data_IF_237176701716
#
_entry.id   IF_237176701716
#
_cell.length_a   1.000
_cell.length_b   1.000
_cell.length_c   1.000
_cell.angle_alpha   90.00
_cell.angle_beta   90.00
_cell.angle_gamma   90.00
#
_symmetry.space_group_name_H-M   'P 1'
#
loop_
_entity.id
_entity.type
_entity.pdbx_description
1 polymer ?
#
# COMPACT_ATOMS: atom_id res chain seq x y z
N UNK A 1 -7.68 -10.77 9.55
CA UNK A 1 -7.62 -10.55 7.68
C UNK A 1 -8.41 -11.89 7.13
N UNK A 2 -9.10 -11.16 6.07
CA UNK A 2 -9.81 -12.50 5.56
C UNK A 2 -9.49 -12.95 4.34
N UNK A 3 -8.29 -12.13 3.77
CA UNK A 3 -7.83 -12.58 2.43
C UNK A 3 -6.37 -13.10 2.67
N UNK A 4 -5.41 -14.15 2.14
CA UNK A 4 -4.31 -14.47 1.80
C UNK A 4 -3.23 -13.19 1.95
N UNK A 5 -2.41 -13.10 2.16
CA UNK A 5 -1.22 -12.77 2.08
C UNK A 5 -0.43 -12.03 0.41
N UNK A 6 -0.81 -13.02 0.02
CA UNK A 6 -0.58 -12.94 -1.54
C UNK A 6 -1.40 -12.30 -2.32
N UNK A 7 -2.68 -12.20 -2.12
CA UNK A 7 -3.64 -11.31 -2.75
C UNK A 7 -3.69 -10.05 -1.51
N UNK A 8 -3.20 -10.16 -0.92
CA UNK A 8 -2.95 -8.26 -0.43
C UNK A 8 -1.86 -8.04 -1.51
N UNK A 9 -1.13 -8.29 -1.22
CA UNK A 9 0.37 -7.66 -1.80
C UNK A 9 0.03 -7.52 -3.39
N UNK A 10 -0.77 -8.67 -4.26
CA UNK A 10 -1.61 -8.70 -5.78
C UNK A 10 -2.56 -7.26 -5.37
N UNK A 11 -2.81 -6.26 -4.76
CA UNK A 11 -3.90 -5.67 -4.73
C UNK A 11 -2.97 -4.45 -4.35
N UNK A 12 -1.81 -4.49 -3.34
CA UNK A 12 -1.21 -3.34 -3.27
C UNK A 12 -0.33 -2.84 -4.50
N UNK A 13 -0.17 -3.91 -5.55
CA UNK A 13 0.55 -3.47 -6.74
C UNK A 13 -0.38 -2.90 -7.61
N UNK A 14 -1.52 -3.05 -7.44
CA UNK A 14 -2.72 -2.10 -8.43
C UNK A 14 -2.75 -0.62 -7.76
N UNK A 15 -2.28 -0.08 -6.85
CA UNK A 15 -1.98 1.28 -6.61
C UNK A 15 -1.15 1.99 -7.54
N UNK A 16 -1.75 3.08 -7.71
CA UNK A 16 -1.64 3.68 -8.30
C UNK A 16 -1.02 5.44 -8.09
N UNK A 17 0.32 5.41 -7.39
CA UNK A 17 0.91 6.57 -6.73
C UNK A 17 1.54 7.78 -7.63
N UNK A 18 1.47 8.97 -7.36
CA UNK A 18 2.39 9.67 -7.86
C UNK A 18 3.39 10.38 -6.83
N UNK A 19 4.63 10.25 -6.98
CA UNK A 19 5.92 11.01 -6.24
C UNK A 19 6.31 12.22 -7.04
N UNK A 20 6.03 13.19 -5.71
CA UNK A 20 6.54 14.55 -6.48
C UNK A 20 7.84 15.00 -6.31
N UNK A 21 8.35 14.12 -5.68
CA UNK A 21 9.88 13.98 -5.10
C UNK A 21 10.89 12.80 -5.54
N UNK A 22 12.23 12.39 -5.99
CA UNK A 22 12.59 11.45 -6.01
C UNK A 22 13.45 10.72 -5.11
N UNK A 23 12.99 10.95 -3.81
CA UNK A 23 13.54 10.56 -2.74
C UNK A 23 12.52 8.88 -2.28
N UNK A 24 13.08 8.32 -1.72
CA UNK A 24 12.24 6.80 -1.33
C UNK A 24 10.98 7.22 -0.21
N UNK A 25 9.96 7.23 -0.08
CA UNK A 25 9.28 7.08 0.70
C UNK A 25 8.43 6.42 1.48
N UNK A 26 8.24 6.32 2.61
CA UNK A 26 7.71 5.51 3.39
C UNK A 26 6.05 5.62 3.32
N UNK A 27 5.05 4.22 3.51
CA UNK A 27 3.86 4.73 3.40
C UNK A 27 3.71 3.65 4.31
N UNK A 28 2.46 4.36 5.36
CA UNK A 28 1.84 2.89 6.35
C UNK A 28 0.44 2.70 5.96
N UNK A 29 -0.12 1.85 6.68
CA UNK A 29 -1.87 1.52 6.94
C UNK A 29 -1.86 1.15 8.53
N UNK A 30 -2.57 1.34 9.01
CA UNK A 30 -2.88 1.00 10.56
C UNK A 30 -4.31 1.06 10.78
N UNK A 31 -5.03 0.18 10.74
CA UNK A 31 -6.20 -0.50 10.98
C UNK A 31 -6.70 -1.49 12.08
N UNK A 32 -7.77 -1.20 12.59
CA UNK A 32 -8.53 -1.93 13.67
C UNK A 32 -9.54 -2.44 13.31
N UNK A 33 -10.15 -3.26 12.99
CA UNK A 33 -11.43 -3.91 12.20
C UNK A 33 -12.52 -3.72 13.36
N UNK A 34 -13.99 -3.96 12.73
CA UNK A 34 -14.06 -4.04 11.46
C UNK A 34 -14.12 -3.39 10.64
N UNK A 35 -13.24 -3.20 9.34
CA UNK A 35 -12.66 -2.21 8.44
C UNK A 35 -12.74 -2.91 7.18
N UNK A 36 -12.93 -2.17 5.71
CA UNK A 36 -12.50 -2.54 4.69
C UNK A 36 -11.40 -1.42 4.62
N UNK A 37 -10.47 -1.70 3.70
CA UNK A 37 -9.38 -1.27 4.17
C UNK A 37 -8.86 -1.26 2.32
N UNK A 38 -9.15 0.19 1.98
CA UNK A 38 -8.90 0.65 0.31
C UNK A 38 -7.27 1.50 0.56
N UNK A 39 -7.19 1.87 -0.61
CA UNK A 39 -5.84 2.79 -1.00
C UNK A 39 -5.62 4.24 -0.39
N UNK A 40 -6.87 4.63 0.04
CA UNK A 40 -7.33 6.07 0.23
C UNK A 40 -7.13 6.20 1.91
N UNK A 41 -6.78 4.74 2.95
CA UNK A 41 -6.30 4.62 4.05
C UNK A 41 -4.73 4.31 4.17
N UNK A 42 -3.98 5.01 2.92
CA UNK A 42 -2.55 4.94 3.20
C UNK A 42 -2.12 6.49 3.93
N UNK A 43 -1.40 6.05 4.62
CA UNK A 43 -0.86 7.31 5.60
C UNK A 43 0.65 7.70 5.18
N UNK A 44 0.95 8.89 4.29
CA UNK A 44 1.97 9.27 3.64
C UNK A 44 2.62 10.41 4.02
N UNK A 45 3.47 10.91 3.56
CA UNK A 45 4.30 12.05 3.47
C UNK A 45 3.37 13.33 2.19
N UNK A 46 3.52 14.31 2.38
CA UNK A 46 2.82 15.11 1.49
C UNK A 46 3.06 15.59 -0.27
N UNK A 47 4.59 14.69 -0.51
CA UNK A 47 4.95 14.25 -1.29
C UNK A 47 4.21 12.95 -2.45
N UNK A 48 3.28 12.41 -1.78
CA UNK A 48 2.40 11.58 -2.32
C UNK A 48 1.45 11.47 -2.13
N UNK A 49 1.10 11.01 -3.61
CA UNK A 49 -0.91 11.19 -3.90
C UNK A 49 -0.64 9.73 -4.13
N UNK A 50 -1.74 9.10 -3.69
CA UNK A 50 -2.94 7.91 -4.28
C UNK A 50 -3.91 8.42 -5.36
N UNK A 51 -3.86 7.94 -6.47
CA UNK A 51 -4.48 8.28 -7.74
C UNK A 51 -5.84 7.54 -7.76
N UNK A 52 -5.98 6.41 -7.48
CA UNK A 52 -6.96 5.07 -7.14
C UNK A 52 -6.94 5.04 -5.70
N UNK A 53 -8.03 5.92 -5.03
CA UNK A 53 -8.15 5.87 -3.60
C UNK A 53 -9.16 5.02 -2.98
N UNK A 54 -9.97 4.54 -3.82
CA UNK A 54 -11.18 3.72 -3.73
C UNK A 54 -10.76 2.19 -4.01
N UNK A 55 -9.85 1.90 -4.40
CA UNK A 55 -9.30 0.57 -4.53
C UNK A 55 -8.81 -0.53 -3.18
N UNK A 56 -9.78 -1.20 -3.38
CA UNK A 56 -9.66 -2.49 -2.45
C UNK A 56 -8.45 -3.01 -1.86
N UNK A 57 -8.07 -3.11 -1.08
CA UNK A 57 -6.83 -3.57 -0.39
C UNK A 57 -7.11 -5.37 0.36
N UNK A 58 -7.81 -4.80 1.55
CA UNK A 58 -8.17 -6.00 1.90
C UNK A 58 -9.43 -5.85 3.34
N UNK A 59 -9.84 -6.93 4.29
CA UNK A 59 -10.98 -6.80 4.87
C UNK A 59 -10.66 -7.39 6.87
N UNK A 60 -10.74 -6.39 7.12
CA UNK A 60 -9.75 -6.48 8.44
C UNK A 60 -11.60 -7.10 9.62
N UNK A 61 -11.36 -7.84 9.74
CA UNK A 61 -12.39 -8.70 10.80
C UNK A 61 -12.40 -7.87 12.29
N UNK A 62 -13.49 -7.76 12.94
CA UNK A 62 -14.04 -7.39 14.28
C UNK A 62 -12.68 -8.15 15.04
N UNK A 63 -12.49 -7.03 15.95
CA UNK A 63 -11.47 -7.41 17.32
C UNK A 63 -9.58 -7.95 16.53
N UNK A 64 -9.28 -7.39 15.02
CA UNK A 64 -8.31 -8.12 14.50
C UNK A 64 -7.58 -6.33 14.07
N UNK A 65 -6.22 -6.00 13.99
CA UNK A 65 -5.27 -5.11 13.46
C UNK A 65 -4.68 -5.53 12.63
N UNK A 66 -4.28 -4.60 11.18
CA UNK A 66 -3.90 -5.15 10.38
C UNK A 66 -2.98 -3.59 9.63
N UNK A 67 -1.68 -4.06 10.11
CA UNK A 67 -0.41 -2.66 10.05
C UNK A 67 0.14 -3.41 9.06
N UNK A 68 0.36 -2.58 7.79
CA UNK A 68 1.35 -2.50 6.63
C UNK A 68 2.46 -1.06 6.72
N UNK A 69 3.78 -1.37 6.77
CA UNK A 69 4.56 -0.61 6.03
C UNK A 69 5.05 -0.90 4.71
N UNK A 70 5.44 0.08 3.67
CA UNK A 70 5.53 -0.31 2.54
C UNK A 70 6.52 0.93 1.99
N UNK A 71 7.45 0.64 1.22
CA UNK A 71 8.20 1.68 0.22
C UNK A 71 8.17 1.89 -1.34
N UNK A 72 7.70 3.30 -1.21
CA UNK A 72 7.63 3.96 -2.84
C UNK A 72 8.73 4.64 -2.81
N UNK A 73 9.35 4.21 -4.86
CA UNK A 73 10.40 4.62 -5.12
C UNK A 73 9.83 5.09 -6.78
N UNK A 74 10.51 6.11 -7.39
CA UNK A 74 10.42 6.36 -8.64
C UNK A 74 11.46 5.44 -8.96
N UNK A 75 10.91 5.31 -10.72
CA UNK A 75 11.80 4.37 -11.40
C UNK A 75 10.46 4.12 -12.69
N UNK A 76 10.99 3.48 -13.43
CA UNK A 76 11.04 3.37 -15.19
C UNK A 76 10.96 1.81 -15.69
N UNK A 77 9.62 1.18 -16.14
CA UNK A 77 10.05 -0.02 -16.45
C UNK A 77 8.99 -1.20 -15.24
N UNK A 78 10.01 -1.69 -15.40
CA UNK A 78 9.04 -3.29 -14.66
C UNK A 78 10.60 -3.53 -13.51
N UNK A 79 10.48 -3.52 -12.34
CA UNK A 79 11.59 -4.24 -11.56
C UNK A 79 11.02 -5.26 -10.79
N UNK A 80 11.87 -6.40 -11.01
CA UNK A 80 11.43 -7.82 -10.74
C UNK A 80 11.59 -7.46 -8.82
N UNK A 81 11.28 -8.51 -7.66
CA UNK A 81 10.94 -8.67 -6.81
C UNK A 81 12.38 -8.52 -5.95
N UNK A 82 13.45 -9.44 -7.17
CA UNK A 82 15.03 -9.93 -6.99
C UNK A 82 15.58 -8.54 -6.54
N UNK A 83 15.57 -7.95 -7.89
CA UNK A 83 16.43 -6.64 -7.68
C UNK A 83 15.92 -5.13 -6.06
N UNK A 84 14.30 -5.39 -6.59
CA UNK A 84 14.03 -4.54 -5.40
C UNK A 84 13.91 -4.38 -3.91
N UNK A 85 15.49 -5.41 -3.55
CA UNK A 85 15.51 -5.71 -2.01
C UNK A 85 16.16 -4.69 -1.47
N UNK A 86 16.61 -3.80 -1.96
CA UNK A 86 17.99 -3.07 -1.88
C UNK A 86 17.35 -1.60 -1.82
#
# INVERSE_FOLDING_TARGET
VTEDVTAIILNVKKIALKLESDETKTLEIDVKGPANVTAGDIIGDADVKVLNPDLPICTVADGAHFHMRMTANTGRGYVSAEDNKH
#
